data_IF_436117042322
#
_entry.id   IF_436117042322
#
_cell.length_a   1.000
_cell.length_b   1.000
_cell.length_c   1.000
_cell.angle_alpha   90.00
_cell.angle_beta   90.00
_cell.angle_gamma   90.00
#
_symmetry.space_group_name_H-M   'P 1'
#
loop_
_entity.id
_entity.type
_entity.pdbx_description
1 polymer ?
#
# COMPACT_ATOMS: atom_id res chain seq x y z
N UNK A 1 20.63 10.62 1.77
CA UNK A 1 21.59 12.24 1.76
C UNK A 1 20.80 13.44 1.65
N UNK A 2 20.93 14.67 2.36
CA UNK A 2 20.22 15.43 1.83
C UNK A 2 21.86 16.55 0.66
N UNK A 3 20.89 16.80 -0.13
CA UNK A 3 21.89 17.78 -1.16
C UNK A 3 21.48 19.01 -1.30
N UNK A 4 22.57 19.88 -1.80
CA UNK A 4 21.80 21.31 -2.10
C UNK A 4 21.11 21.33 -3.43
N UNK A 5 20.71 21.96 -3.96
CA UNK A 5 20.08 22.48 -5.21
C UNK A 5 21.19 21.91 -6.23
N UNK A 6 21.88 22.13 -6.20
CA UNK A 6 23.27 21.96 -7.42
C UNK A 6 23.71 20.29 -7.23
N UNK A 7 22.96 19.56 -6.16
CA UNK A 7 23.22 18.06 -6.42
C UNK A 7 24.69 17.96 -5.46
N UNK A 8 24.95 18.44 -4.47
CA UNK A 8 26.02 18.59 -3.67
C UNK A 8 25.99 18.08 -2.20
N UNK A 9 26.67 17.32 -1.58
CA UNK A 9 26.49 16.67 -0.23
C UNK A 9 26.19 18.15 0.17
N UNK A 10 25.18 17.98 1.21
CA UNK A 10 25.42 19.40 2.49
C UNK A 10 25.93 19.05 3.35
N UNK A 11 25.77 19.90 4.11
CA UNK A 11 26.91 19.56 5.50
C UNK A 11 26.45 20.83 6.08
N UNK A 12 26.62 20.67 7.36
CA UNK A 12 26.02 21.45 8.66
C UNK A 12 27.14 22.53 8.58
N UNK A 13 26.89 23.14 10.00
CA UNK A 13 27.63 24.30 10.54
C UNK A 13 29.26 23.58 10.90
N UNK A 14 29.36 22.58 10.79
CA UNK A 14 30.25 21.25 11.86
C UNK A 14 31.02 20.22 11.02
N UNK A 15 30.46 20.68 8.93
CA UNK A 15 30.96 19.91 8.47
C UNK A 15 30.87 18.50 7.82
N UNK A 16 29.83 18.22 8.82
CA UNK A 16 28.78 16.89 9.01
C UNK A 16 27.89 16.39 7.81
N UNK A 17 27.65 15.23 7.41
CA UNK A 17 27.10 15.13 6.08
C UNK A 17 25.49 15.14 7.14
N UNK A 18 24.37 15.95 6.24
CA UNK A 18 22.76 16.13 6.55
C UNK A 18 22.06 14.63 5.98
N UNK A 19 21.17 13.99 6.70
CA UNK A 19 20.85 12.80 6.38
C UNK A 19 19.68 13.05 6.43
N UNK A 20 18.60 12.58 5.65
CA UNK A 20 17.26 13.11 5.99
C UNK A 20 16.30 11.08 5.73
N UNK A 21 15.74 10.70 6.05
CA UNK A 21 14.78 9.57 5.96
C UNK A 21 14.31 9.35 4.46
N UNK A 22 15.09 8.08 4.31
CA UNK A 22 14.40 7.78 2.52
C UNK A 22 13.07 7.56 2.67
N UNK A 23 11.46 8.21 3.26
CA UNK A 23 10.32 8.02 3.13
C UNK A 23 10.15 6.01 3.71
N UNK A 24 8.71 5.78 4.23
CA UNK A 24 8.65 4.82 4.25
C UNK A 24 8.81 3.52 3.74
N UNK A 25 8.77 3.81 2.07
CA UNK A 25 9.65 2.81 1.44
C UNK A 25 11.16 2.19 2.11
N UNK A 26 11.52 2.85 2.81
CA UNK A 26 12.54 2.21 3.33
C UNK A 26 12.29 0.57 4.07
N UNK A 27 11.14 0.67 4.85
CA UNK A 27 10.87 -0.37 5.50
C UNK A 27 10.37 -1.61 4.83
N UNK A 28 10.27 -1.43 3.16
CA UNK A 28 10.77 -2.68 2.18
C UNK A 28 11.59 -3.96 2.68
N UNK A 29 12.87 -3.56 2.89
CA UNK A 29 14.00 -4.33 3.10
C UNK A 29 13.28 -5.15 4.74
N UNK A 30 13.18 -4.69 5.36
CA UNK A 30 12.40 -4.70 6.66
C UNK A 30 11.29 -5.82 6.84
N UNK A 31 10.68 -5.57 5.70
CA UNK A 31 9.53 -6.62 5.81
C UNK A 31 9.91 -7.49 5.09
N UNK A 32 10.87 -7.42 3.96
CA UNK A 32 11.96 -8.50 3.40
C UNK A 32 11.98 -9.35 4.13
N UNK A 33 12.92 -9.61 5.47
CA UNK A 33 13.38 -10.10 6.39
C UNK A 33 12.22 -10.52 7.55
N UNK A 34 11.40 -10.08 7.85
CA UNK A 34 9.93 -10.95 8.81
C UNK A 34 9.71 -12.07 8.18
N UNK A 35 10.30 -13.45 8.89
CA UNK A 35 10.00 -14.30 9.23
C UNK A 35 8.60 -14.78 9.48
N UNK A 36 6.96 -14.45 8.94
CA UNK A 36 5.72 -14.37 9.18
C UNK A 36 4.79 -15.00 7.65
N UNK A 37 3.84 -15.50 8.30
CA UNK A 37 2.50 -15.99 7.33
C UNK A 37 1.78 -14.69 6.66
N UNK A 38 1.42 -14.22 7.97
CA UNK A 38 0.56 -12.85 8.12
C UNK A 38 1.37 -11.62 8.45
N UNK A 39 1.23 -10.73 7.90
CA UNK A 39 1.86 -9.37 8.69
C UNK A 39 0.74 -8.21 8.34
N UNK A 40 0.97 -7.64 9.97
CA UNK A 40 -0.08 -6.24 9.94
C UNK A 40 0.75 -5.27 10.08
N UNK A 41 0.69 -4.27 8.92
CA UNK A 41 0.99 -2.80 8.79
C UNK A 41 0.04 -2.22 9.80
N UNK A 42 0.43 -1.01 10.26
CA UNK A 42 -0.34 -0.10 10.38
C UNK A 42 1.01 1.49 11.01
N UNK A 43 0.25 2.70 10.72
CA UNK A 43 0.86 3.62 11.42
C UNK A 43 0.67 3.78 12.84
N UNK A 44 1.91 4.19 13.39
CA UNK A 44 2.05 4.01 14.60
C UNK A 44 1.70 5.03 15.52
N UNK A 45 1.20 6.47 14.41
CA UNK A 45 -0.21 7.25 15.29
C UNK A 45 -1.61 6.81 15.17
N UNK A 46 -1.68 5.63 14.83
CA UNK A 46 -3.13 5.60 14.73
C UNK A 46 -3.55 4.48 15.74
N UNK A 47 -3.94 5.39 16.83
CA UNK A 47 -3.97 4.72 18.40
C UNK A 47 -5.58 5.13 18.76
N UNK A 48 -5.74 4.48 19.38
CA UNK A 48 -7.38 5.13 20.13
C UNK A 48 -7.51 4.69 21.74
N UNK A 49 -8.29 5.14 22.60
CA UNK A 49 -8.37 4.29 23.58
C UNK A 49 -8.81 3.16 23.54
N UNK A 50 -8.88 2.63 24.84
CA UNK A 50 -9.04 1.28 25.31
C UNK A 50 -10.18 0.78 24.77
N UNK A 51 -11.16 1.01 25.03
CA UNK A 51 -12.76 1.12 24.96
C UNK A 51 -13.30 0.72 23.22
N UNK A 52 -12.40 0.95 22.97
CA UNK A 52 -12.13 0.89 20.62
C UNK A 52 -11.93 -0.47 20.43
N UNK A 53 -10.85 -0.42 21.35
CA UNK A 53 -9.39 -1.82 20.67
C UNK A 53 -10.47 -3.62 20.03
N UNK A 54 -11.36 -3.70 20.86
CA UNK A 54 -11.97 -4.64 20.69
C UNK A 54 -12.44 -4.52 19.07
N UNK A 55 -13.49 -3.09 19.27
CA UNK A 55 -14.07 -3.58 17.91
C UNK A 55 -12.88 -3.06 16.70
N UNK A 56 -11.95 -2.29 17.02
CA UNK A 56 -10.48 -2.09 15.74
C UNK A 56 -9.95 -3.49 15.78
N UNK A 57 -9.98 -4.26 16.70
CA UNK A 57 -8.79 -5.56 16.72
C UNK A 57 -10.34 -6.93 15.64
N UNK A 58 -11.47 -6.48 15.80
CA UNK A 58 -12.64 -7.31 14.86
C UNK A 58 -12.32 -7.00 13.56
N UNK A 59 -12.20 -5.58 13.47
CA UNK A 59 -11.61 -5.35 11.82
C UNK A 59 -10.60 -5.84 11.13
N UNK A 60 -9.47 -5.89 12.22
CA UNK A 60 -8.27 -6.68 11.97
C UNK A 60 -8.33 -7.94 11.83
N UNK A 61 -9.37 -8.43 11.88
CA UNK A 61 -9.70 -9.93 12.11
C UNK A 61 -10.42 -10.36 10.54
N UNK A 62 -10.93 -9.40 10.56
CA UNK A 62 -11.96 -9.11 8.93
C UNK A 62 -11.29 -9.27 8.09
N UNK A 63 -9.81 -8.17 7.91
CA UNK A 63 -8.68 -8.11 7.15
C UNK A 63 -8.38 -9.50 6.57
N UNK A 64 -8.03 -9.89 7.90
CA UNK A 64 -7.21 -11.08 7.51
C UNK A 64 -7.76 -12.25 7.27
N UNK A 65 -9.33 -12.31 7.29
CA UNK A 65 -9.98 -13.34 6.99
C UNK A 65 -9.84 -13.19 5.80
N UNK A 66 -10.36 -11.97 5.13
CA UNK A 66 -10.34 -11.92 3.72
C UNK A 66 -9.00 -12.16 2.86
N UNK A 67 -8.09 -11.91 3.69
CA UNK A 67 -6.57 -12.03 3.48
C UNK A 67 -6.63 -13.81 3.02
N UNK A 68 -6.81 -14.05 3.89
CA UNK A 68 -6.70 -16.10 3.62
C UNK A 68 -7.38 -16.45 3.02
N UNK A 69 -8.88 -16.37 3.00
CA UNK A 69 -9.92 -16.64 2.00
C UNK A 69 -9.67 -16.59 0.25
N UNK A 70 -8.62 -15.31 0.28
CA UNK A 70 -8.28 -15.03 -1.35
C UNK A 70 -7.18 -15.82 -1.74
N UNK A 71 -5.89 -16.02 -0.48
CA UNK A 71 -4.64 -16.92 -0.47
C UNK A 71 -5.12 -18.21 -0.55
N UNK A 72 -6.33 -18.87 0.04
CA UNK A 72 -6.35 -20.07 -0.23
C UNK A 72 -6.78 -20.52 -1.75
N UNK A 73 -7.68 -19.29 -2.47
CA UNK A 73 -8.39 -19.57 -3.71
C UNK A 73 -7.17 -19.27 -4.54
N UNK A 74 -6.30 -19.01 -4.44
CA UNK A 74 -5.10 -18.17 -4.66
C UNK A 74 -4.26 -19.23 -5.36
N UNK A 75 -3.89 -19.82 -4.26
CA UNK A 75 -3.41 -21.34 -3.79
C UNK A 75 -3.66 -22.52 -4.95
N UNK A 76 -5.20 -22.74 -4.56
CA UNK A 76 -5.95 -23.97 -5.10
C UNK A 76 -5.59 -24.11 -6.37
N UNK A 77 -5.54 -22.55 -7.12
CA UNK A 77 -5.42 -21.99 -8.62
C UNK A 77 -4.21 -22.31 -9.05
N UNK A 78 -3.04 -22.13 -8.50
CA UNK A 78 -2.06 -22.15 -8.70
C UNK A 78 -1.03 -23.94 -8.75
N UNK A 79 -1.98 -24.80 -7.68
CA UNK A 79 -1.83 -26.14 -7.90
C UNK A 79 -2.35 -26.53 -9.22
N UNK A 80 -3.67 -26.27 -9.51
CA UNK A 80 -3.94 -26.56 -10.69
C UNK A 80 -3.35 -26.26 -11.81
N UNK A 81 -2.90 -25.07 -12.12
CA UNK A 81 -2.32 -24.57 -13.38
C UNK A 81 -1.05 -25.84 -13.53
N UNK A 82 -0.24 -26.18 -12.51
CA UNK A 82 0.91 -26.74 -12.80
C UNK A 82 1.02 -27.81 -13.85
N UNK A 83 -0.56 -28.42 -14.13
CA UNK A 83 -1.16 -29.42 -15.28
C UNK A 83 -1.61 -28.69 -16.28
N UNK A 84 -2.42 -29.57 -17.47
CA UNK A 84 -3.30 -29.02 -17.98
C UNK A 84 -4.93 -28.75 -17.17
N UNK A 85 -4.98 -27.77 -17.95
CA UNK A 85 -6.46 -27.21 -17.22
C UNK A 85 -7.29 -27.31 -18.76
N UNK A 86 -8.70 -27.95 -18.29
CA UNK A 86 -9.89 -27.34 -19.07
C UNK A 86 -10.17 -26.12 -19.25
N UNK A 87 -10.84 -25.80 -20.38
CA UNK A 87 -11.65 -24.27 -20.91
C UNK A 87 -12.31 -23.92 -19.41
N UNK A 88 -12.92 -24.79 -19.11
CA UNK A 88 -14.11 -23.95 -17.84
C UNK A 88 -12.92 -23.71 -16.66
N UNK A 89 -12.23 -24.07 -16.05
CA UNK A 89 -11.25 -24.42 -15.29
C UNK A 89 -10.36 -22.83 -15.55
N UNK A 90 -10.53 -22.46 -16.82
CA UNK A 90 -9.94 -21.21 -17.30
C UNK A 90 -10.80 -20.19 -17.05
N UNK A 91 -11.94 -20.24 -17.46
CA UNK A 91 -12.75 -19.20 -17.26
C UNK A 91 -13.61 -19.16 -16.02
N UNK A 92 -13.46 -20.16 -15.01
CA UNK A 92 -13.32 -19.69 -13.63
C UNK A 92 -12.25 -19.00 -13.13
N UNK A 93 -11.19 -19.34 -13.25
CA UNK A 93 -10.05 -18.62 -12.92
C UNK A 93 -9.83 -17.18 -13.21
N UNK A 94 -10.29 -16.88 -14.86
CA UNK A 94 -10.50 -15.86 -15.42
C UNK A 94 -11.80 -14.28 -14.57
N UNK A 95 -12.56 -15.54 -14.01
CA UNK A 95 -13.51 -14.57 -13.27
C UNK A 95 -13.25 -14.28 -12.00
N UNK A 96 -12.37 -15.20 -11.06
CA UNK A 96 -11.81 -15.03 -10.07
C UNK A 96 -11.01 -13.73 -9.69
N UNK A 97 -10.44 -13.69 -11.04
CA UNK A 97 -9.12 -12.43 -11.07
C UNK A 97 -10.34 -11.21 -11.43
N UNK A 98 -11.00 -11.29 -12.33
CA UNK A 98 -11.66 -10.55 -12.19
C UNK A 98 -12.61 -9.83 -10.82
N UNK A 99 -14.00 -10.56 -10.62
CA UNK A 99 -14.28 -10.55 -9.59
C UNK A 99 -13.55 -10.42 -7.95
N UNK A 100 -12.78 -11.37 -7.47
CA UNK A 100 -12.25 -11.27 -6.47
C UNK A 100 -10.84 -10.19 -6.08
N UNK A 101 -10.13 -10.24 -7.15
CA UNK A 101 -8.97 -9.54 -7.01
C UNK A 101 -9.13 -7.89 -8.08
N UNK A 102 -10.45 -7.64 -8.36
CA UNK A 102 -10.58 -5.96 -9.26
C UNK A 102 -9.76 -6.31 -10.31
N UNK A 103 -9.50 -7.42 -10.84
CA UNK A 103 -8.41 -6.61 -11.75
C UNK A 103 -9.36 -6.92 -13.64
N UNK A 104 -8.98 -5.74 -14.14
CA UNK A 104 -10.13 -5.03 -15.52
C UNK A 104 -9.23 -5.73 -16.42
N UNK A 105 -7.59 -5.65 -16.46
CA UNK A 105 -6.90 -6.23 -17.34
C UNK A 105 -6.08 -7.81 -17.04
N UNK A 106 -7.28 -8.61 -17.50
CA UNK A 106 -7.10 -9.80 -16.60
C UNK A 106 -5.91 -10.61 -18.23
N UNK A 107 -4.71 -11.35 -17.18
CA UNK A 107 -4.04 -12.18 -17.95
C UNK A 107 -4.44 -12.95 -18.87
N UNK A 108 -3.82 -13.01 -19.90
CA UNK A 108 -3.86 -14.00 -20.74
C UNK A 108 -3.55 -15.61 -21.28
N UNK A 109 -3.87 -16.60 -20.97
CA UNK A 109 -2.77 -17.66 -20.83
C UNK A 109 -2.40 -17.83 -19.69
N UNK A 110 -2.32 -19.68 -19.79
CA UNK A 110 -1.49 -20.07 -18.08
C UNK A 110 -0.38 -19.53 -17.93
N UNK A 111 0.65 -19.28 -18.82
CA UNK A 111 1.70 -18.74 -18.17
C UNK A 111 1.69 -17.30 -17.74
N UNK A 112 0.98 -16.40 -17.74
CA UNK A 112 0.81 -15.08 -17.28
C UNK A 112 -0.76 -14.61 -16.08
N UNK A 113 -1.29 -16.01 -16.26
CA UNK A 113 -2.26 -16.03 -15.00
C UNK A 113 -1.29 -16.96 -14.45
N UNK A 114 -0.07 -17.62 -14.22
CA UNK A 114 0.68 -18.12 -13.18
C UNK A 114 1.47 -16.84 -12.51
N UNK A 115 2.15 -15.95 -13.50
CA UNK A 115 2.89 -15.09 -12.65
C UNK A 115 2.03 -14.01 -12.00
N UNK A 116 0.36 -13.89 -12.60
CA UNK A 116 -0.32 -13.17 -12.14
C UNK A 116 -0.60 -13.36 -10.63
N UNK A 117 -1.28 -14.63 -10.28
CA UNK A 117 -1.52 -14.96 -9.26
C UNK A 117 -0.09 -15.30 -8.14
N UNK A 118 0.58 -15.69 -9.03
CA UNK A 118 1.98 -15.64 -8.00
C UNK A 118 2.78 -14.91 -7.27
N UNK A 119 2.15 -13.61 -6.94
CA UNK A 119 2.67 -12.21 -6.28
C UNK A 119 2.42 -12.22 -4.87
N UNK A 120 2.74 -11.63 -4.08
CA UNK A 120 2.68 -10.98 -2.56
C UNK A 120 1.15 -10.89 -2.93
N UNK A 121 0.42 -10.66 -1.78
CA UNK A 121 -0.39 -10.36 -1.55
C UNK A 121 -1.11 -9.19 -0.43
N UNK A 122 -1.69 -8.47 -0.67
CA UNK A 122 -2.24 -7.47 0.54
C UNK A 122 -3.97 -7.17 0.19
N UNK A 123 -4.38 -6.98 1.76
CA UNK A 123 -6.34 -6.86 1.95
C UNK A 123 -5.65 -5.24 2.83
N UNK A 124 -6.13 -4.05 2.25
CA UNK A 124 -5.64 -2.89 2.73
C UNK A 124 -7.15 -2.02 3.32
N UNK A 125 -7.05 -2.02 4.34
CA UNK A 125 -8.38 -1.98 4.89
C UNK A 125 -8.65 0.06 4.08
N UNK A 126 -9.92 0.40 4.16
CA UNK A 126 -10.06 1.53 3.69
C UNK A 126 -11.50 2.35 4.19
N UNK A 127 -11.37 3.79 4.18
CA UNK A 127 -12.27 4.53 5.76
C UNK A 127 -13.18 5.35 4.33
N UNK A 128 -14.33 5.80 4.90
CA UNK A 128 -14.95 6.99 4.36
C UNK A 128 -13.55 8.07 4.45
N UNK A 129 -13.45 8.88 3.23
CA UNK A 129 -12.59 9.92 3.22
C UNK A 129 -13.62 11.39 3.72
N UNK A 130 -13.61 11.60 4.58
CA UNK A 130 -14.00 12.98 5.63
C UNK A 130 -13.31 14.16 5.02
N UNK A 131 -12.63 14.22 3.96
CA UNK A 131 -11.52 15.53 3.67
C UNK A 131 -10.11 15.39 4.52
N UNK A 132 -9.56 14.43 5.23
CA UNK A 132 -7.96 14.14 5.33
C UNK A 132 -7.35 14.27 4.44
N UNK A 133 -5.82 15.21 4.77
CA UNK A 133 -4.97 14.99 3.89
C UNK A 133 -4.62 13.59 3.66
N UNK A 134 -4.20 12.90 2.16
CA UNK A 134 -3.63 12.04 2.20
C UNK A 134 -4.02 11.02 1.01
N UNK A 135 -3.47 9.93 0.66
CA UNK A 135 -3.87 9.21 -0.70
C UNK A 135 -4.71 8.22 -0.15
N UNK A 136 -5.07 7.31 -1.10
CA UNK A 136 -6.78 6.71 -1.01
C UNK A 136 -6.43 5.66 -2.35
N UNK A 137 -7.25 5.03 -2.33
CA UNK A 137 -7.47 4.16 -3.69
C UNK A 137 -7.88 4.95 -4.79
N UNK A 138 -7.10 4.13 -5.64
CA UNK A 138 -7.63 4.50 -7.27
C UNK A 138 -6.92 3.63 -8.50
N UNK A 139 -7.66 3.49 -9.87
CA UNK A 139 -7.39 2.73 -10.58
C UNK A 139 -5.96 4.46 -11.52
N UNK A 140 -5.41 3.32 -11.59
CA UNK A 140 -4.06 3.94 -12.05
C UNK A 140 -3.81 2.96 -13.59
N UNK A 141 -3.42 4.05 -14.82
CA UNK A 141 -3.42 3.39 -15.90
C UNK A 141 -1.80 3.67 -16.10
N UNK A 142 -0.85 2.76 -16.44
CA UNK A 142 0.46 2.42 -16.48
C UNK A 142 1.18 3.11 -17.96
N UNK A 143 2.54 3.33 -17.68
CA UNK A 143 3.02 3.04 -19.29
C UNK A 143 2.39 2.27 -20.66
N UNK A 144 2.05 1.32 -20.00
CA UNK A 144 1.68 0.27 -20.91
C UNK A 144 0.10 0.24 -21.51
N UNK A 145 -0.24 0.96 -20.33
CA UNK A 145 -1.70 1.28 -20.70
C UNK A 145 -2.60 0.40 -19.90
N UNK A 146 -2.03 -0.52 -19.19
CA UNK A 146 -2.62 -1.70 -18.02
C UNK A 146 -3.48 -0.71 -16.65
N UNK A 147 -4.57 -1.21 -16.19
CA UNK A 147 -5.06 -0.38 -15.27
C UNK A 147 -5.22 -1.09 -14.44
N UNK A 148 -4.40 -0.62 -12.78
CA UNK A 148 -4.39 -1.45 -11.98
C UNK A 148 -4.78 -0.87 -10.64
N UNK A 149 -5.51 -1.39 -9.46
CA UNK A 149 -6.07 -0.34 -8.45
C UNK A 149 -5.19 -0.23 -7.42
N UNK A 150 -4.22 0.96 -7.23
CA UNK A 150 -3.35 1.22 -6.43
C UNK A 150 -3.92 2.31 -5.22
N UNK A 151 -2.68 2.35 -4.34
CA UNK A 151 -2.99 3.45 -3.58
C UNK A 151 -1.94 5.08 -3.88
N UNK A 152 -2.93 5.82 -3.89
CA UNK A 152 -2.08 7.14 -4.70
C UNK A 152 -1.86 7.57 -3.29
N UNK A 153 -0.63 8.44 -3.67
CA UNK A 153 -0.66 10.17 -2.79
C UNK A 153 -0.52 10.99 -3.74
N UNK A 154 -1.60 11.82 -2.72
CA UNK A 154 -1.74 13.33 -3.05
C UNK A 154 -0.73 13.86 -4.13
N UNK A 155 0.83 13.38 -3.59
CA UNK A 155 1.87 14.28 -3.87
C UNK A 155 2.07 13.68 -5.62
N UNK A 156 1.41 12.24 -6.03
CA UNK A 156 1.56 11.65 -7.36
C UNK A 156 0.86 12.38 -8.20
N UNK A 157 -0.17 13.00 -7.92
CA UNK A 157 -1.25 12.76 -8.78
C UNK A 157 -1.10 14.87 -9.08
N UNK A 158 -1.07 14.61 -10.55
CA UNK A 158 -1.45 16.35 -11.14
C UNK A 158 -2.23 16.79 -10.86
N UNK A 159 -2.17 17.72 -9.76
CA UNK A 159 -3.25 18.64 -9.80
C UNK A 159 -3.66 19.97 -10.90
N UNK A 160 -2.66 20.15 -11.51
CA UNK A 160 -3.06 20.96 -12.73
C UNK A 160 -3.98 20.35 -14.08
N UNK A 161 -4.37 18.97 -13.94
CA UNK A 161 -4.94 17.90 -15.07
C UNK A 161 -6.24 18.66 -14.17
N UNK A 162 -7.23 19.07 -15.31
CA UNK A 162 -8.91 19.33 -14.57
C UNK A 162 -9.29 17.82 -14.20
N UNK A 163 -9.14 16.50 -15.01
CA UNK A 163 -9.91 15.39 -14.98
C UNK A 163 -9.18 14.89 -13.93
N UNK A 164 -8.09 14.77 -13.41
CA UNK A 164 -7.19 14.20 -12.12
C UNK A 164 -7.49 14.68 -11.18
N UNK A 165 -7.90 16.35 -10.78
CA UNK A 165 -8.79 16.92 -9.92
C UNK A 165 -9.81 16.74 -9.56
N UNK A 166 -10.64 16.36 -10.35
CA UNK A 166 -12.20 16.13 -10.40
C UNK A 166 -12.35 14.51 -9.48
N UNK A 167 -11.17 13.72 -10.20
CA UNK A 167 -11.72 12.59 -9.42
C UNK A 167 -10.97 12.31 -7.77
N UNK A 168 -10.00 13.28 -7.60
CA UNK A 168 -9.53 13.95 -5.99
C UNK A 168 -11.03 13.97 -5.53
N UNK A 169 -11.58 15.07 -6.33
CA UNK A 169 -12.45 15.62 -5.63
C UNK A 169 -13.98 14.49 -5.26
N UNK A 170 -13.89 13.57 -6.12
CA UNK A 170 -14.89 12.62 -5.89
C UNK A 170 -14.60 11.43 -4.92
N UNK A 171 -13.52 10.92 -5.13
CA UNK A 171 -12.94 10.34 -3.69
C UNK A 171 -13.19 10.18 -2.78
N UNK A 172 -14.57 8.92 -2.81
CA UNK A 172 -14.79 8.56 -1.02
C UNK A 172 -14.33 7.75 -0.78
N UNK A 173 -12.92 7.13 -0.79
CA UNK A 173 -12.18 6.75 0.38
C UNK A 173 -10.95 7.23 0.62
N UNK A 174 -10.73 6.94 1.87
CA UNK A 174 -9.19 7.41 2.24
C UNK A 174 -8.41 6.41 2.72
N UNK A 175 -7.37 5.84 2.51
CA UNK A 175 -5.98 4.77 2.86
C UNK A 175 -5.38 5.10 4.25
N UNK A 176 -5.84 4.78 5.50
CA UNK A 176 -5.25 4.87 6.63
C UNK A 176 -3.98 4.55 7.19
N UNK A 177 -3.55 3.78 6.14
CA UNK A 177 -2.35 2.63 5.89
C UNK A 177 -2.58 1.56 7.36
N UNK A 178 -3.96 0.86 7.09
CA UNK A 178 -4.28 -0.29 7.41
C UNK A 178 -4.47 -1.93 6.49
N UNK A 179 -3.14 -2.59 6.43
CA UNK A 179 -2.61 -3.20 5.04
C UNK A 179 -2.31 -4.65 6.32
N UNK A 180 -3.09 -6.25 5.75
CA UNK A 180 -2.86 -7.24 6.13
C UNK A 180 -2.03 -7.91 4.64
N UNK A 181 -0.71 -8.34 4.76
CA UNK A 181 0.12 -9.31 3.77
C UNK A 181 0.38 -10.11 4.03
N UNK A 182 0.82 -11.22 3.11
CA UNK A 182 1.19 -12.36 2.55
C UNK A 182 2.14 -12.51 1.64
N UNK A 183 3.35 -12.95 2.08
CA UNK A 183 4.60 -12.77 1.62
C UNK A 183 5.13 -14.13 1.14
N UNK A 184 4.30 -15.18 1.41
CA UNK A 184 4.73 -16.44 0.89
C UNK A 184 3.96 -17.01 -0.35
N UNK A 185 4.56 -17.94 -1.08
CA UNK A 185 4.27 -18.37 -2.14
C UNK A 185 3.03 -19.45 -1.82
N UNK A 186 2.36 -20.36 -2.48
CA UNK A 186 1.87 -21.30 -2.79
C UNK A 186 2.69 -22.91 -2.45
N UNK A 187 4.08 -22.90 -2.71
CA UNK A 187 5.05 -23.62 -1.63
C UNK A 187 5.39 -23.56 -0.50
N UNK A 188 4.99 -22.27 0.41
CA UNK A 188 5.10 -22.11 1.74
C UNK A 188 7.27 -21.10 1.32
N UNK A 189 7.74 -20.83 0.16
CA UNK A 189 8.59 -19.62 -0.20
C UNK A 189 8.46 -19.03 0.07
N UNK A 190 9.60 -17.89 0.89
CA UNK A 190 8.95 -16.16 1.17
C UNK A 190 9.41 -15.68 -0.69
N UNK A 191 8.73 -14.80 -0.84
CA UNK A 191 8.86 -13.79 -1.99
C UNK A 191 10.10 -12.94 -1.87
N UNK A 192 10.69 -12.94 -2.58
CA UNK A 192 12.02 -11.53 -2.89
C UNK A 192 11.03 -10.40 -2.76
N UNK A 193 10.47 -9.39 -1.99
CA UNK A 193 9.54 -8.27 -1.90
C UNK A 193 10.07 -7.25 -2.93
N UNK A 194 11.43 -7.49 -2.82
CA UNK A 194 12.04 -6.42 -3.65
C UNK A 194 12.00 -6.31 -5.14
N UNK A 195 11.35 -8.02 -5.90
CA UNK A 195 11.35 -7.85 -7.07
C UNK A 195 10.00 -7.29 -7.30
N UNK A 196 9.08 -7.03 -6.73
CA UNK A 196 7.92 -6.27 -6.81
C UNK A 196 7.31 -5.20 -6.50
N UNK A 197 8.58 -4.29 -6.72
CA UNK A 197 8.96 -3.13 -6.08
C UNK A 197 8.87 -2.42 -7.70
N UNK A 198 7.95 -0.88 -7.25
CA UNK A 198 8.40 0.04 -8.71
C UNK A 198 9.39 0.84 -7.90
N UNK A 199 10.84 0.39 -8.84
CA UNK A 199 11.70 1.08 -7.94
C UNK A 199 11.71 2.71 -9.26
N UNK A 200 10.96 2.78 -10.32
CA UNK A 200 10.92 4.57 -10.95
C UNK A 200 9.62 5.27 -10.28
N UNK A 201 9.42 4.58 -9.58
CA UNK A 201 8.05 5.79 -8.57
C UNK A 201 8.77 6.66 -7.65
N UNK A 202 10.11 6.39 -6.76
CA UNK A 202 11.01 7.26 -6.19
C UNK A 202 10.94 8.54 -6.84
N UNK A 203 10.92 9.43 -5.76
CA UNK A 203 11.34 10.89 -5.97
C UNK A 203 12.17 12.17 -4.87
N UNK A 204 12.19 13.13 -6.20
CA UNK A 204 13.29 14.11 -5.03
C UNK A 204 12.06 14.47 -4.66
N UNK A 205 12.80 15.08 -2.96
CA UNK A 205 11.57 15.66 -2.22
C UNK A 205 12.50 17.47 -2.00
N UNK A 206 11.47 18.11 -2.37
CA UNK A 206 12.24 19.34 -1.70
C UNK A 206 11.89 19.95 -0.28
N UNK A 207 12.94 20.39 0.74
CA UNK A 207 12.72 20.93 2.27
C UNK A 207 13.50 21.97 2.10
N UNK A 208 13.29 22.61 3.43
CA UNK A 208 14.22 23.26 4.09
C UNK A 208 14.91 22.73 5.27
N UNK A 209 16.25 23.07 5.56
CA UNK A 209 17.16 22.71 6.56
C UNK A 209 17.52 24.09 6.79
N UNK A 210 17.66 25.19 8.22
CA UNK A 210 17.68 25.71 8.59
C UNK A 210 17.45 26.90 7.52
N UNK A 211 16.23 26.76 7.05
CA UNK A 211 15.89 28.55 5.75
C UNK A 211 16.94 28.01 4.49
N UNK A 212 17.53 26.62 4.74
CA UNK A 212 18.48 26.27 3.28
C UNK A 212 17.57 25.39 2.59
N UNK A 213 16.96 25.62 1.22
CA UNK A 213 16.66 24.86 0.63
C UNK A 213 17.86 23.47 0.69
N UNK A 214 17.16 22.50 1.03
CA UNK A 214 17.62 21.46 0.15
C UNK A 214 17.03 19.81 -0.65
N UNK A 215 17.54 19.10 -1.31
CA UNK A 215 17.06 18.07 -1.83
C UNK A 215 17.42 16.46 -1.50
N UNK A 216 16.27 15.70 -1.04
CA UNK A 216 16.65 14.69 -0.62
C UNK A 216 15.54 13.31 -1.74
N UNK A 217 16.39 12.29 -1.78
CA UNK A 217 15.61 11.19 -2.77
C UNK A 217 15.39 10.28 -1.28
N UNK A 218 13.40 10.44 -1.87
CA UNK A 218 12.50 9.37 -1.21
C UNK A 218 12.66 8.37 -1.75
N UNK A 219 12.62 6.99 -1.53
CA UNK A 219 12.76 5.81 -2.09
C UNK A 219 10.82 5.85 -2.71
N UNK A 220 10.40 4.63 -3.63
CA UNK A 220 9.39 3.88 -3.90
C UNK A 220 8.50 3.93 -2.29
N UNK A 221 7.28 4.55 -1.81
CA UNK A 221 7.08 4.49 -1.29
C UNK A 221 6.15 3.08 -0.43
N UNK A 222 6.53 2.45 0.67
CA UNK A 222 6.20 1.54 0.86
C UNK A 222 4.59 0.67 0.17
N UNK A 223 3.66 1.59 0.21
CA UNK A 223 2.09 1.14 -0.06
C UNK A 223 1.55 1.63 -1.44
N UNK A 224 2.48 2.92 -1.99
CA UNK A 224 2.18 3.47 -3.79
C UNK A 224 3.50 3.19 -4.30
N UNK A 225 4.51 2.29 -3.98
CA UNK A 225 5.65 1.90 -4.93
C UNK A 225 6.22 0.72 -4.99
N UNK A 226 6.95 0.60 -3.32
CA UNK A 226 7.23 -0.93 -3.29
C UNK A 226 6.23 -2.12 -3.14
N UNK A 227 5.12 -1.59 -3.13
CA UNK A 227 4.10 -3.00 -3.33
C UNK A 227 3.27 -2.84 -4.71
N UNK A 228 3.48 -2.18 -5.79
CA UNK A 228 2.66 -1.66 -7.02
C UNK A 228 2.58 -3.24 -7.90
N UNK A 229 3.55 -4.34 -7.26
CA UNK A 229 3.28 -5.38 -8.31
C UNK A 229 2.89 -6.22 -7.78
N UNK A 230 2.07 -6.14 -6.12
CA UNK A 230 1.30 -7.11 -5.60
C UNK A 230 0.05 -6.75 -5.91
N UNK A 231 -0.63 -8.10 -5.78
CA UNK A 231 -2.02 -7.83 -5.34
C UNK A 231 -2.61 -7.52 -4.51
N UNK A 232 -3.67 -6.71 -4.54
CA UNK A 232 -3.80 -5.45 -3.55
C UNK A 232 -5.56 -5.44 -4.25
N UNK A 233 -6.28 -5.13 -2.43
CA UNK A 233 -7.66 -5.60 -2.38
C UNK A 233 -8.19 -4.44 -1.34
N UNK A 234 -9.00 -4.02 -1.63
CA UNK A 234 -9.47 -3.02 -0.69
C UNK A 234 -10.47 -3.35 -0.12
N UNK A 235 -10.79 -2.98 1.15
CA UNK A 235 -12.08 -3.50 2.14
C UNK A 235 -12.57 -2.15 2.63
N UNK A 236 -13.59 -1.67 2.73
CA UNK A 236 -14.04 -0.80 3.23
C UNK A 236 -14.03 -1.28 4.83
N UNK A 237 -13.93 -0.35 5.29
CA UNK A 237 -13.66 -0.90 7.10
C UNK A 237 -14.34 0.57 7.78
N UNK A 238 -15.18 0.76 8.84
CA UNK A 238 -16.06 2.00 10.22
C UNK A 238 -14.34 2.67 10.29
N UNK A 239 -14.99 3.75 10.13
CA UNK A 239 -13.99 5.51 10.41
C UNK A 239 -13.13 4.92 11.94
N UNK A 240 -13.35 4.19 13.00
CA UNK A 240 -13.15 4.31 13.77
C UNK A 240 -11.67 3.38 14.46
N UNK A 241 -11.38 2.81 12.76
CA UNK A 241 -10.11 2.02 12.71
C UNK A 241 -9.14 2.75 12.54
N UNK A 242 -9.22 4.27 12.38
CA UNK A 242 -8.59 4.94 11.98
C UNK A 242 -8.47 6.61 12.68
N UNK A 243 -7.59 6.57 13.72
CA UNK A 243 -7.61 7.19 14.68
C UNK A 243 -6.11 7.93 15.17
N UNK A 244 -5.88 9.02 13.61
CA UNK A 244 -4.75 9.67 13.89
C UNK A 244 -4.19 10.60 14.86
N UNK A 245 -3.36 10.47 15.19
CA UNK A 245 -2.31 11.38 16.20
C UNK A 245 -1.55 12.38 15.32
N UNK A 246 -1.77 13.81 14.97
CA UNK A 246 -0.59 14.06 13.79
C UNK A 246 -0.41 15.68 14.40
N UNK A 247 -1.18 16.48 15.39
CA UNK A 247 -0.89 17.40 16.16
C UNK A 247 -1.10 16.45 18.06
N UNK A 248 -0.83 17.26 18.74
CA UNK A 248 -1.22 17.51 20.21
C UNK A 248 -2.61 17.55 20.59
N UNK A 249 -3.58 18.13 19.87
CA UNK A 249 -4.68 18.81 19.35
C UNK A 249 -5.87 17.79 19.04
N UNK A 250 -5.40 16.51 18.59
CA UNK A 250 -6.25 15.15 18.18
C UNK A 250 -6.36 14.76 19.23
N UNK A 251 -5.73 14.43 20.46
CA UNK A 251 -5.86 14.36 21.17
C UNK A 251 -6.92 14.35 22.38
N UNK A 252 -7.30 15.35 22.11
CA UNK A 252 -8.84 15.84 22.75
C UNK A 252 -10.17 15.40 22.28
N UNK A 253 -9.99 14.40 21.29
CA UNK A 253 -11.37 14.01 20.11
C UNK A 253 -11.47 12.59 21.37
N UNK A 254 -12.23 12.48 21.07
CA UNK A 254 -13.41 11.44 22.26
C UNK A 254 -12.54 9.81 22.04
N UNK A 255 -11.95 9.76 20.67
CA UNK A 255 -11.34 8.67 20.58
C UNK A 255 -10.26 8.19 21.12
N UNK A 256 -9.42 9.13 21.47
CA UNK A 256 -8.40 9.39 22.46
C UNK A 256 -7.97 9.68 23.80
N UNK A 257 -9.63 9.81 24.48
CA UNK A 257 -9.88 10.18 25.79
C UNK A 257 -10.46 8.56 26.46
N UNK A 258 -9.81 8.13 27.51
CA UNK A 258 -10.41 7.15 28.40
C UNK A 258 -11.68 7.68 28.78
N UNK A 259 -12.80 7.29 28.69
CA UNK A 259 -14.34 7.08 29.38
C UNK A 259 -14.66 8.70 29.26
N UNK A 260 -14.84 9.09 28.34
CA UNK A 260 -15.26 10.50 27.78
C UNK A 260 -16.44 10.47 26.98
#
# INVERSE_FOLDING_TARGET
LAVTSENYPHRDEFKNLIFRPAGHGALLSNLNEVNADVIFVKNIDNVAAQEYVEEIAFYKRVLAGKLLELQEKIFGYMEVLEGEISLEKAKEIQSFIWNELDVKDIPQGVSATKEFLNRPLRVCGVVKNTGAPGGGPFWVKDENGNIKLQIVEKSQIDLSNPHQRSIIKEATHFNPVDLVCSVRDYKGNKFDLTKYANMNSGFISHKSENGTPVKALELPGLWNGSMEYWNTIFVEVPLITFNPVKTVNDLLKKEHRPNA
#
